data_IF_468733525050
#
_entry.id   IF_468733525050
#
_cell.length_a   1.000
_cell.length_b   1.000
_cell.length_c   1.000
_cell.angle_alpha   90.00
_cell.angle_beta   90.00
_cell.angle_gamma   90.00
#
_symmetry.space_group_name_H-M   'P 1'
#
loop_
_entity.id
_entity.type
_entity.pdbx_description
1 polymer ?
#
# COMPACT_ATOMS: atom_id res chain seq x y z
N UNK A 1 3.39 4.11 -24.66
CA UNK A 1 3.24 5.13 -23.60
C UNK A 1 3.29 4.15 -22.20
N UNK A 2 4.34 4.75 -21.59
CA UNK A 2 4.78 3.90 -20.05
C UNK A 2 4.38 4.75 -18.73
N UNK A 3 2.86 4.83 -18.39
CA UNK A 3 2.70 4.98 -17.38
C UNK A 3 2.62 4.82 -15.70
N UNK A 4 3.93 4.70 -14.74
CA UNK A 4 4.12 3.84 -14.03
C UNK A 4 2.89 3.97 -12.72
N UNK A 5 2.97 5.21 -12.74
CA UNK A 5 1.84 5.57 -11.82
C UNK A 5 0.43 5.37 -11.84
N UNK A 6 -0.01 5.03 -13.01
CA UNK A 6 -1.45 5.29 -13.47
C UNK A 6 -1.31 3.56 -13.08
N UNK A 7 -0.44 2.72 -13.80
CA UNK A 7 -0.24 1.36 -13.91
C UNK A 7 -0.62 0.72 -11.86
N UNK A 8 0.44 1.49 -11.44
CA UNK A 8 0.15 1.32 -10.11
C UNK A 8 -0.66 1.36 -8.94
N UNK A 9 -1.68 2.87 -9.97
CA UNK A 9 -3.21 2.92 -9.17
C UNK A 9 -4.04 1.98 -9.61
N UNK A 10 -3.71 1.66 -10.68
CA UNK A 10 -4.56 0.80 -11.53
C UNK A 10 -4.87 -0.84 -10.43
N UNK A 11 -3.84 -0.96 -10.57
CA UNK A 11 -3.08 -2.19 -10.00
C UNK A 11 -3.92 -2.16 -8.09
N UNK A 12 -3.69 -1.29 -7.57
CA UNK A 12 -4.08 -0.93 -6.30
C UNK A 12 -5.60 -0.79 -6.08
N UNK A 13 -6.26 -0.25 -7.46
CA UNK A 13 -8.05 -0.16 -7.29
C UNK A 13 -8.59 -1.25 -7.54
N UNK A 14 -8.05 -2.54 -8.64
CA UNK A 14 -8.56 -4.09 -8.41
C UNK A 14 -8.58 -4.85 -7.91
N UNK A 15 -7.74 -4.24 -6.10
CA UNK A 15 -7.73 -4.79 -5.07
C UNK A 15 -9.04 -4.56 -4.20
N UNK A 16 -9.59 -5.69 -3.58
CA UNK A 16 -10.92 -4.98 -3.01
C UNK A 16 -10.86 -5.20 -1.77
N UNK A 17 -9.97 -4.01 -1.33
CA UNK A 17 -8.99 -3.72 0.25
C UNK A 17 -10.72 -3.00 1.36
N UNK A 18 -11.29 -3.76 1.24
CA UNK A 18 -12.56 -3.38 2.09
C UNK A 18 -11.85 -3.51 3.76
N UNK A 19 -12.38 -2.54 4.36
CA UNK A 19 -11.97 -3.05 6.26
C UNK A 19 -12.41 -3.64 6.02
N UNK A 20 -11.71 -4.62 7.38
CA UNK A 20 -10.55 -4.77 7.22
C UNK A 20 -8.94 -5.29 6.78
N UNK A 21 -9.92 -5.90 5.44
CA UNK A 21 -9.07 -6.59 4.56
C UNK A 21 -8.05 -5.35 3.67
N UNK A 22 -7.23 -5.95 3.76
CA UNK A 22 -5.90 -5.20 2.67
C UNK A 22 -5.66 -5.81 1.37
N UNK A 23 -6.20 -6.81 0.85
CA UNK A 23 -6.69 -7.37 -0.11
C UNK A 23 -5.56 -7.76 -0.87
N UNK A 24 -4.34 -7.39 -0.21
CA UNK A 24 -2.71 -7.69 -0.69
C UNK A 24 -2.39 -6.31 -1.57
N UNK A 25 -2.79 -4.79 -0.84
CA UNK A 25 -2.29 -3.71 -1.34
C UNK A 25 -0.79 -3.86 -0.56
N UNK A 26 -0.99 -3.95 0.68
CA UNK A 26 0.63 -3.56 1.50
C UNK A 26 1.75 -4.83 0.46
N UNK A 27 1.40 -5.94 0.32
CA UNK A 27 2.53 -6.68 -0.45
C UNK A 27 3.03 -6.65 -1.70
N UNK A 28 2.23 -5.60 -2.62
CA UNK A 28 2.45 -4.97 -3.58
C UNK A 28 3.49 -4.08 -3.48
N UNK A 29 2.99 -2.88 -2.46
CA UNK A 29 4.20 -2.09 -1.87
C UNK A 29 5.34 -2.02 -1.32
N UNK A 30 4.95 -3.11 -0.26
CA UNK A 30 6.64 -3.61 0.25
C UNK A 30 7.34 -4.27 -0.94
N UNK A 31 6.75 -4.91 -1.85
CA UNK A 31 7.69 -5.84 -2.78
C UNK A 31 8.56 -4.40 -3.78
N UNK A 32 7.92 -3.65 -3.85
CA UNK A 32 8.32 -2.26 -4.33
C UNK A 32 9.58 -1.73 -4.16
N UNK A 33 9.20 -1.42 -2.76
CA UNK A 33 9.98 -0.53 -1.27
C UNK A 33 11.57 -1.38 -1.22
N UNK A 34 11.15 -2.65 -1.11
CA UNK A 34 12.43 -3.79 -1.08
C UNK A 34 13.18 -3.74 -2.38
N UNK A 35 12.73 -4.00 -3.40
CA UNK A 35 13.55 -3.82 -4.29
C UNK A 35 14.34 -2.75 -4.89
N UNK A 36 13.93 -1.61 -4.14
CA UNK A 36 15.00 -0.04 -4.63
C UNK A 36 15.46 0.10 -2.81
N UNK A 37 15.75 -1.05 -2.03
CA UNK A 37 16.52 -0.98 -0.86
C UNK A 37 15.69 -0.43 0.29
N UNK A 38 14.26 -0.18 0.61
CA UNK A 38 14.25 -0.21 2.02
C UNK A 38 13.71 -0.97 2.99
N UNK A 39 14.29 -0.89 4.29
CA UNK A 39 13.78 -2.02 4.81
C UNK A 39 12.55 -1.79 5.65
N UNK A 40 11.61 -2.73 5.68
CA UNK A 40 10.27 -2.85 6.18
C UNK A 40 10.08 -3.56 7.31
N UNK A 41 9.28 -3.19 7.94
CA UNK A 41 8.63 -3.47 9.24
C UNK A 41 7.37 -3.54 9.58
N UNK A 42 6.48 -4.61 9.51
CA UNK A 42 5.71 -4.77 9.58
C UNK A 42 4.94 -5.01 11.45
N UNK A 43 4.32 -3.90 11.33
CA UNK A 43 3.40 -3.60 12.28
C UNK A 43 1.87 -3.43 12.69
N UNK A 44 1.60 -4.80 12.61
CA UNK A 44 -0.16 -5.74 12.37
C UNK A 44 -0.78 -5.20 13.93
N UNK A 45 -1.96 -4.56 13.86
CA UNK A 45 -2.33 -4.34 15.38
C UNK A 45 -3.89 -4.48 14.83
N UNK A 46 -4.32 -5.67 15.88
CA UNK A 46 -5.55 -6.16 15.64
C UNK A 46 -5.71 -7.20 14.54
N UNK A 47 -6.92 -6.47 14.10
CA UNK A 47 -6.73 -6.79 12.15
C UNK A 47 -6.17 -5.85 11.01
N UNK A 48 -5.86 -4.79 10.99
CA UNK A 48 -5.13 -4.31 10.97
C UNK A 48 -3.59 -4.24 10.44
N UNK A 49 -3.46 -4.68 9.18
CA UNK A 49 -2.14 -4.89 8.40
C UNK A 49 -1.62 -3.24 8.62
N UNK A 50 -0.47 -3.28 9.06
CA UNK A 50 0.37 -1.69 8.90
C UNK A 50 1.78 -2.47 8.50
N UNK A 51 2.29 -1.36 8.01
CA UNK A 51 4.29 -1.45 7.48
C UNK A 51 4.67 -0.04 7.71
N UNK A 52 5.79 0.24 8.40
CA UNK A 52 6.78 0.83 8.44
C UNK A 52 8.04 0.31 7.22
N UNK A 53 8.51 1.29 6.38
CA UNK A 53 9.48 1.53 5.29
C UNK A 53 10.49 2.55 5.61
N UNK A 54 11.58 1.93 5.64
CA UNK A 54 12.72 3.06 5.91
C UNK A 54 13.99 2.88 5.19
N UNK A 55 14.76 3.86 4.53
CA UNK A 55 15.78 4.01 3.77
C UNK A 55 16.29 5.28 4.19
N UNK A 56 17.86 4.92 5.18
CA UNK A 56 19.04 6.13 5.36
C UNK A 56 18.45 6.13 6.80
N UNK A 57 19.48 7.55 7.36
CA UNK A 57 19.69 7.22 8.92
C UNK A 57 19.93 8.93 8.76
N UNK A 58 18.99 9.49 9.76
CA UNK A 58 19.01 11.34 10.60
C UNK A 58 17.60 11.67 10.00
N UNK A 59 17.48 12.84 9.47
CA UNK A 59 16.65 13.77 9.98
C UNK A 59 15.42 13.10 8.55
N UNK A 60 13.96 12.70 8.93
CA UNK A 60 13.11 11.59 8.23
C UNK A 60 11.89 12.71 7.71
N UNK A 61 11.93 12.47 6.65
CA UNK A 61 10.70 12.70 5.61
C UNK A 61 9.92 11.30 5.60
N UNK A 62 9.03 11.27 6.22
CA UNK A 62 7.29 10.16 5.92
C UNK A 62 6.53 10.95 5.03
N UNK A 63 6.07 9.68 4.44
CA UNK A 63 4.94 9.66 3.38
C UNK A 63 3.98 8.99 4.27
N UNK A 64 2.69 9.12 4.76
CA UNK A 64 1.30 8.56 5.45
C UNK A 64 0.24 8.51 4.64
N UNK A 65 -0.03 7.25 4.45
CA UNK A 65 -1.94 7.33 3.78
C UNK A 65 -2.17 5.87 3.89
N UNK A 66 -3.88 5.64 4.39
CA UNK A 66 -4.05 4.41 4.02
C UNK A 66 -3.67 3.86 2.87
N UNK A 67 -4.13 2.28 2.46
CA UNK A 67 -4.37 1.48 1.66
C UNK A 67 -5.62 1.42 1.23
N UNK A 68 -6.86 1.27 2.31
CA UNK A 68 -7.99 0.62 2.85
C UNK A 68 -9.12 1.78 1.71
N UNK A 69 -10.18 1.06 1.33
CA UNK A 69 -11.62 1.86 0.95
C UNK A 69 -12.40 1.90 1.99
N UNK A 70 -12.98 3.16 2.25
CA UNK A 70 -14.01 3.00 3.23
C UNK A 70 -15.25 2.07 2.94
N UNK A 71 -15.89 1.72 3.65
CA UNK A 71 -16.81 0.26 3.45
C UNK A 71 -18.21 1.10 2.87
N UNK A 72 -18.54 2.75 2.89
CA UNK A 72 -18.83 3.12 2.35
C UNK A 72 -18.83 3.35 0.59
N UNK A 73 -17.59 3.01 0.19
CA UNK A 73 -17.42 3.30 -1.37
C UNK A 73 -17.14 1.80 -1.40
N UNK A 74 -18.47 1.51 -2.27
CA UNK A 74 -18.04 0.27 -3.44
C UNK A 74 -17.39 0.39 -4.39
N UNK A 75 -15.83 -0.20 -4.14
CA UNK A 75 -14.96 0.04 -5.45
C UNK A 75 -15.88 -0.99 -6.11
N UNK A 76 -16.39 -0.30 -7.40
CA UNK A 76 -17.07 -1.51 -8.76
C UNK A 76 -15.55 -1.93 -9.13
N UNK A 77 -15.50 -2.79 -9.26
CA UNK A 77 -13.95 -3.28 -10.36
C UNK A 77 -14.15 -2.62 -11.35
N UNK A 78 -13.09 -1.87 -11.80
CA UNK A 78 -12.76 -1.63 -12.72
C UNK A 78 -12.43 -2.62 -14.10
N UNK A 79 -13.40 -3.23 -14.44
CA UNK A 79 -13.62 -4.27 -15.40
C UNK A 79 -12.47 -3.68 -16.32
#
# INVERSE_FOLDING_TARGET
MFCPVIELTQQLIRRPSLSPDDAGCQALLIARLEAIGFKIETMNIDDTLNFWATRGEGETLAFAGPHRCGAAWRCQPLD
#
